data_IF_741979523948
#
_entry.id   IF_741979523948
#
_cell.length_a   1.000
_cell.length_b   1.000
_cell.length_c   1.000
_cell.angle_alpha   90.00
_cell.angle_beta   90.00
_cell.angle_gamma   90.00
#
_symmetry.space_group_name_H-M   'P 1'
#
loop_
_entity.id
_entity.type
_entity.pdbx_description
1 polymer ?
#
# COMPACT_ATOMS: atom_id res chain seq x y z
N UNK A 1 -6.48 11.82 -16.27
CA UNK A 1 -5.45 11.12 -15.09
C UNK A 1 -6.35 10.74 -13.65
N UNK A 2 -6.65 11.00 -12.94
CA UNK A 2 -7.34 10.73 -11.77
C UNK A 2 -8.02 9.67 -11.53
N UNK A 3 -9.43 9.74 -12.83
CA UNK A 3 -9.95 8.58 -12.89
C UNK A 3 -8.97 6.92 -13.20
N UNK A 4 -8.24 7.28 -13.83
CA UNK A 4 -6.96 6.29 -14.29
C UNK A 4 -6.78 5.76 -13.22
N UNK A 5 -5.84 6.73 -11.88
CA UNK A 5 -5.45 6.10 -10.81
C UNK A 5 -6.20 5.36 -9.58
N UNK A 6 -7.45 5.85 -9.82
CA UNK A 6 -8.58 5.33 -8.82
C UNK A 6 -9.19 3.47 -9.62
N UNK A 7 -9.16 3.54 -11.00
CA UNK A 7 -9.20 2.05 -11.53
C UNK A 7 -7.91 1.52 -10.95
N UNK A 8 -6.85 1.90 -11.38
CA UNK A 8 -6.24 1.31 -10.88
C UNK A 8 -5.55 0.75 -9.85
N UNK A 9 -5.78 1.35 -8.42
CA UNK A 9 -5.80 1.19 -6.87
C UNK A 9 -6.87 0.30 -6.99
N UNK A 10 -7.75 0.54 -7.14
CA UNK A 10 -9.23 -0.42 -6.98
C UNK A 10 -8.95 -1.78 -7.50
N UNK A 11 -8.40 -2.13 -9.14
CA UNK A 11 -8.09 -3.22 -9.66
C UNK A 11 -6.40 -4.17 -8.36
N UNK A 12 -5.97 -2.88 -8.21
CA UNK A 12 -5.14 -3.73 -7.08
C UNK A 12 -5.00 -4.15 -6.28
N UNK A 13 -6.38 -3.28 -5.22
CA UNK A 13 -6.81 -3.86 -3.91
C UNK A 13 -7.44 -5.24 -4.17
N UNK A 14 -8.22 -5.19 -5.41
CA UNK A 14 -9.27 -6.35 -5.80
C UNK A 14 -8.03 -7.64 -6.10
N UNK A 15 -7.20 -7.66 -6.81
CA UNK A 15 -6.14 -8.25 -6.97
C UNK A 15 -5.36 -9.19 -5.66
N UNK A 16 -5.19 -7.95 -5.01
CA UNK A 16 -4.55 -8.34 -3.43
C UNK A 16 -5.68 -9.23 -2.82
N UNK A 17 -6.83 -8.86 -2.79
CA UNK A 17 -7.91 -9.56 -2.24
C UNK A 17 -8.03 -11.10 -2.50
N UNK A 18 -7.74 -11.37 -3.51
CA UNK A 18 -7.95 -12.63 -4.33
C UNK A 18 -7.25 -13.50 -4.34
N UNK A 19 -6.13 -12.88 -4.03
CA UNK A 19 -4.93 -13.44 -3.33
C UNK A 19 -4.36 -13.97 -2.34
N UNK A 20 -5.35 -13.51 -1.44
CA UNK A 20 -5.63 -14.37 0.37
C UNK A 20 -5.48 -15.91 0.09
N UNK A 21 -4.86 -15.93 1.31
CA UNK A 21 -4.43 -17.48 1.76
C UNK A 21 -5.60 -17.85 2.95
N UNK A 22 -5.98 -17.41 3.83
CA UNK A 22 -6.76 -17.37 4.90
C UNK A 22 -7.91 -16.31 4.75
N UNK A 23 -9.42 -16.84 4.81
CA UNK A 23 -10.05 -16.22 5.29
C UNK A 23 -10.30 -15.12 6.35
N UNK A 24 -9.84 -13.71 6.17
CA UNK A 24 -9.70 -12.79 7.29
C UNK A 24 -10.36 -11.88 7.73
N UNK A 25 -11.04 -11.34 9.04
CA UNK A 25 -11.99 -10.67 9.16
C UNK A 25 -11.26 -9.37 8.74
N UNK A 26 -12.17 -8.32 8.10
CA UNK A 26 -11.59 -6.76 7.50
C UNK A 26 -10.58 -6.70 6.73
N UNK A 27 -10.16 -7.84 5.91
CA UNK A 27 -8.94 -7.88 4.62
C UNK A 27 -8.68 -7.11 3.97
N UNK A 28 -9.87 -6.10 3.78
CA UNK A 28 -9.95 -4.99 2.45
C UNK A 28 -9.43 -3.52 3.14
N UNK A 29 -10.10 -3.64 4.49
CA UNK A 29 -9.77 -2.41 5.26
C UNK A 29 -8.05 -2.60 6.09
N UNK A 30 -7.70 -3.72 5.98
CA UNK A 30 -6.49 -3.92 6.31
C UNK A 30 -5.62 -3.83 5.43
N UNK A 31 -6.02 -4.55 4.10
CA UNK A 31 -4.93 -4.30 2.52
C UNK A 31 -4.75 -2.59 2.15
N UNK A 32 -5.90 -2.09 2.58
CA UNK A 32 -5.78 -0.59 2.69
C UNK A 32 -4.95 0.47 3.16
N UNK A 33 -5.30 -0.05 4.72
CA UNK A 33 -4.04 0.39 5.68
C UNK A 33 -2.81 0.42 5.55
N UNK A 34 -2.36 -1.12 5.31
CA UNK A 34 -1.19 -1.56 4.48
C UNK A 34 -0.50 -0.43 3.33
N UNK A 35 -1.31 -0.80 2.58
CA UNK A 35 -1.49 0.38 1.03
C UNK A 35 -1.05 1.80 1.46
N UNK A 36 -2.03 2.73 2.50
CA UNK A 36 -1.78 3.87 2.83
C UNK A 36 -0.39 3.97 3.70
N UNK A 37 -0.20 3.23 4.61
CA UNK A 37 1.37 3.03 5.21
C UNK A 37 2.39 2.93 4.38
N UNK A 38 2.30 2.44 3.10
CA UNK A 38 3.36 1.93 2.07
C UNK A 38 3.67 3.29 1.79
N UNK A 39 2.50 4.35 1.08
CA UNK A 39 2.92 5.44 0.12
C UNK A 39 2.95 7.05 1.18
N UNK A 40 2.88 6.30 2.76
CA UNK A 40 3.31 7.32 3.23
C UNK A 40 4.92 8.15 3.71
N UNK A 41 4.95 9.31 3.38
CA UNK A 41 6.19 9.44 3.28
C UNK A 41 6.14 11.21 4.29
N UNK A 42 7.54 11.55 4.78
CA UNK A 42 7.64 12.59 5.18
C UNK A 42 8.13 13.69 4.08
N UNK A 43 8.26 15.16 4.29
CA UNK A 43 8.53 15.72 3.27
C UNK A 43 9.39 17.16 4.35
N UNK A 44 10.55 16.99 4.27
CA UNK A 44 11.70 17.51 5.23
C UNK A 44 12.21 18.26 4.59
N UNK A 45 11.78 19.85 4.06
CA UNK A 45 11.89 21.00 3.12
C UNK A 45 12.63 20.12 1.72
N UNK A 46 11.89 19.65 1.12
CA UNK A 46 12.44 18.92 -0.39
C UNK A 46 12.47 17.91 -0.21
N UNK A 47 13.36 16.81 0.97
CA UNK A 47 13.43 16.01 1.18
C UNK A 47 12.48 14.88 1.24
N UNK A 48 12.31 14.16 0.69
CA UNK A 48 11.31 13.01 0.40
C UNK A 48 11.95 11.85 1.10
N UNK A 49 11.19 11.13 2.52
CA UNK A 49 11.37 10.18 3.11
C UNK A 49 10.38 9.26 3.07
N UNK A 50 10.77 8.18 2.49
CA UNK A 50 9.15 7.02 2.08
C UNK A 50 9.16 6.07 3.56
N UNK A 51 9.04 6.67 5.00
CA UNK A 51 8.96 6.05 5.92
C UNK A 51 8.14 4.93 6.24
N UNK A 52 6.91 5.74 5.56
CA UNK A 52 6.05 4.20 6.03
C UNK A 52 6.39 2.88 5.18
N UNK A 53 6.66 2.58 4.24
CA UNK A 53 7.25 1.26 4.02
C UNK A 53 8.27 0.24 4.91
N UNK A 54 8.96 0.67 5.19
CA UNK A 54 9.56 0.20 6.15
C UNK A 54 9.21 0.21 7.91
N UNK A 55 8.25 0.80 8.56
CA UNK A 55 7.56 0.49 9.53
C UNK A 55 6.28 -0.13 8.95
N UNK A 56 5.86 -1.13 8.02
CA UNK A 56 5.37 -2.24 7.49
C UNK A 56 6.02 -3.55 8.27
N UNK A 57 7.21 -3.61 8.33
CA UNK A 57 8.13 -4.59 8.82
C UNK A 57 8.00 -4.86 10.42
N UNK A 58 7.66 -3.85 11.01
CA UNK A 58 7.75 -3.40 12.13
C UNK A 58 6.80 -4.66 12.61
N UNK A 59 4.87 -4.27 11.97
CA UNK A 59 3.96 -4.67 11.75
C UNK A 59 4.16 -6.08 11.50
N UNK A 60 3.89 -7.06 12.21
CA UNK A 60 4.65 -8.79 12.26
C UNK A 60 2.94 -9.47 11.77
N UNK A 61 2.19 -9.00 11.12
CA UNK A 61 0.67 -10.02 10.72
C UNK A 61 0.99 -11.12 10.60
N UNK A 62 0.56 -12.39 11.67
CA UNK A 62 -0.06 -13.32 11.77
C UNK A 62 -0.08 -14.06 10.55
N UNK A 63 -1.51 -13.74 9.77
CA UNK A 63 -2.27 -14.11 8.94
C UNK A 63 -1.94 -13.24 7.39
N UNK A 64 -1.90 -13.64 6.07
CA UNK A 64 -1.98 -12.87 4.67
C UNK A 64 -0.93 -11.77 4.70
N UNK A 65 0.47 -12.08 5.85
CA UNK A 65 1.41 -11.24 5.56
C UNK A 65 1.85 -10.98 4.70
N UNK A 66 2.20 -11.85 3.06
CA UNK A 66 2.80 -11.62 1.67
C UNK A 66 1.68 -10.62 1.16
N UNK A 67 0.26 -10.73 1.25
CA UNK A 67 -0.43 -9.71 0.71
C UNK A 67 -0.74 -8.91 1.46
N UNK A 68 -0.51 -8.25 2.51
CA UNK A 68 -0.26 -7.17 3.64
C UNK A 68 1.08 -6.78 2.80
N UNK A 69 2.27 -7.09 3.04
CA UNK A 69 3.45 -6.59 2.38
C UNK A 69 3.34 -6.29 1.46
N UNK A 70 2.73 -6.99 0.58
CA UNK A 70 2.82 -6.46 -1.19
C UNK A 70 1.45 -5.21 -1.52
N UNK A 71 0.98 -4.84 -0.33
CA UNK A 71 -0.37 -3.65 -0.62
C UNK A 71 0.61 -3.12 0.14
N UNK A 72 1.13 -2.99 0.91
CA UNK A 72 2.64 -1.57 1.15
C UNK A 72 3.79 -2.03 -0.04
N UNK A 73 3.66 -2.46 -0.48
CA UNK A 73 5.02 -2.44 -1.78
C UNK A 73 4.28 -1.67 -2.87
N UNK A 74 3.03 -1.68 -3.54
CA UNK A 74 2.01 -0.65 -4.30
C UNK A 74 1.35 0.29 -3.76
N UNK A 75 1.91 0.53 -2.09
CA UNK A 75 1.32 1.87 -1.76
C UNK A 75 2.79 2.93 -2.16
N UNK A 76 3.55 1.89 -2.02
CA UNK A 76 5.22 2.47 -2.51
C UNK A 76 5.23 2.61 -3.75
N UNK A 77 5.04 2.18 -4.74
CA UNK A 77 5.03 2.31 -6.09
C UNK A 77 4.12 3.21 -6.39
N UNK A 78 2.60 3.52 -5.98
CA UNK A 78 1.56 4.63 -6.33
C UNK A 78 2.30 5.74 -6.01
N UNK A 79 3.11 6.36 -4.58
CA UNK A 79 3.96 7.37 -4.21
C UNK A 79 4.55 8.09 -4.99
N UNK A 80 5.77 7.14 -5.47
CA UNK A 80 6.77 7.25 -6.31
C UNK A 80 6.11 7.76 -7.75
N UNK A 81 5.36 7.00 -8.54
CA UNK A 81 4.55 7.44 -9.62
C UNK A 81 4.16 8.91 -9.16
N UNK A 82 2.93 9.36 -8.34
CA UNK A 82 2.64 10.59 -8.00
C UNK A 82 3.49 11.62 -7.89
N UNK A 83 4.61 11.46 -7.38
CA UNK A 83 6.35 12.35 -7.76
C UNK A 83 6.36 12.30 -8.34
N UNK A 84 6.50 11.56 -9.67
CA UNK A 84 7.22 11.71 -10.64
C UNK A 84 6.50 12.43 -11.56
N UNK A 85 5.14 12.83 -11.86
CA UNK A 85 3.99 12.66 -12.42
C UNK A 85 3.86 14.24 -12.26
N UNK A 86 3.87 14.63 -10.82
CA UNK A 86 3.20 15.84 -10.13
C UNK A 86 4.50 17.30 -10.55
#
# INVERSE_FOLDING_TARGET
MFFFFILVWILGIAYLYSNREVGEDLLVLKLVGYYLLGSFYLNLNGLIIPLGFPLCFLFRPLENKKIKREASIFGLVMMIIGLLIN
#
